data_IF_916085063236
#
_entry.id   IF_916085063236
#
_cell.length_a   1.000
_cell.length_b   1.000
_cell.length_c   1.000
_cell.angle_alpha   90.00
_cell.angle_beta   90.00
_cell.angle_gamma   90.00
#
_symmetry.space_group_name_H-M   'P 1'
#
loop_
_entity.id
_entity.type
_entity.pdbx_description
1 polymer ?
#
# COMPACT_ATOMS: atom_id res chain seq x y z
N UNK A 1 0.86 19.50 -16.88
CA UNK A 1 0.85 20.51 -15.97
C UNK A 1 -0.38 19.84 -14.17
N UNK A 2 -0.07 20.22 -13.31
CA UNK A 2 -0.08 19.46 -11.82
C UNK A 2 -0.86 20.63 -10.95
N UNK A 3 -0.99 20.24 -10.33
CA UNK A 3 -2.22 21.32 -8.60
C UNK A 3 -0.99 22.25 -8.61
N UNK A 4 -0.23 22.14 -8.14
CA UNK A 4 1.13 23.16 -7.87
C UNK A 4 1.53 24.08 -8.82
N UNK A 5 1.64 23.31 -9.99
CA UNK A 5 1.80 23.81 -10.83
C UNK A 5 1.12 24.98 -11.64
N UNK A 6 0.10 24.52 -11.68
CA UNK A 6 -1.43 25.55 -11.80
C UNK A 6 -1.48 27.12 -10.71
N UNK A 7 -1.46 26.23 -9.31
CA UNK A 7 -1.65 27.54 -8.22
C UNK A 7 -0.52 28.93 -7.91
N UNK A 8 1.02 28.05 -8.45
CA UNK A 8 2.06 28.56 -8.29
C UNK A 8 2.30 29.99 -8.78
N UNK A 9 1.52 30.65 -9.97
CA UNK A 9 1.64 31.79 -10.27
C UNK A 9 0.08 32.14 -10.49
N UNK A 10 -0.88 31.89 -9.22
CA UNK A 10 -2.09 32.54 -9.35
C UNK A 10 -2.26 32.82 -7.78
N UNK A 11 -3.18 33.86 -7.75
CA UNK A 11 -3.49 34.49 -6.29
C UNK A 11 -4.78 34.31 -5.99
N UNK A 12 -5.57 33.09 -7.02
CA UNK A 12 -7.07 32.93 -6.84
C UNK A 12 -7.09 31.34 -6.77
N UNK A 13 -6.61 30.76 -6.35
CA UNK A 13 -5.95 29.01 -6.33
C UNK A 13 -5.78 28.67 -4.71
N UNK A 14 -6.27 28.20 -4.30
CA UNK A 14 -6.53 27.17 -3.33
C UNK A 14 -6.17 25.96 -3.77
N UNK A 15 -4.72 24.88 -2.67
CA UNK A 15 -4.95 23.63 -2.97
C UNK A 15 -4.68 23.01 -1.98
N UNK A 16 -5.29 22.04 -1.49
CA UNK A 16 -5.74 21.42 -0.34
C UNK A 16 -5.04 19.60 -0.64
N UNK A 17 -4.43 19.35 0.38
CA UNK A 17 -3.96 17.81 -0.29
C UNK A 17 -3.85 17.26 1.28
N UNK A 18 -4.56 16.44 1.65
CA UNK A 18 -5.11 15.26 2.79
C UNK A 18 -5.12 14.10 2.69
N UNK A 19 -5.32 13.34 3.71
CA UNK A 19 -5.80 11.50 3.59
C UNK A 19 -7.38 11.78 3.91
N UNK A 20 -7.46 10.81 3.93
CA UNK A 20 -8.75 10.25 4.78
C UNK A 20 -8.62 9.62 5.75
N UNK A 21 -7.80 8.73 6.12
CA UNK A 21 -7.23 8.36 6.95
C UNK A 21 -6.15 6.98 6.84
N UNK A 22 -4.84 6.73 7.81
CA UNK A 22 -3.97 5.61 7.35
C UNK A 22 -4.89 4.39 7.56
N UNK A 23 -3.70 3.52 7.25
CA UNK A 23 -3.50 2.23 6.36
C UNK A 23 -2.61 1.17 6.99
N UNK A 24 -3.03 0.14 7.37
CA UNK A 24 -2.20 -0.94 7.82
C UNK A 24 -1.30 -0.94 9.06
N UNK A 25 -0.93 0.43 9.26
CA UNK A 25 -0.35 0.29 10.59
C UNK A 25 1.11 0.68 10.06
N UNK A 26 1.17 1.13 8.92
CA UNK A 26 2.59 1.05 8.54
C UNK A 26 3.57 1.38 9.13
N UNK A 27 4.57 0.90 9.46
CA UNK A 27 6.04 1.25 9.92
C UNK A 27 7.71 1.61 9.54
N UNK A 28 8.24 2.45 9.30
CA UNK A 28 9.42 2.81 9.12
C UNK A 28 10.66 1.87 10.02
N UNK A 29 11.62 0.58 9.54
CA UNK A 29 11.58 -0.49 10.56
C UNK A 29 10.82 -1.24 11.00
N UNK A 30 11.34 -2.37 11.16
CA UNK A 30 10.77 -3.41 11.79
C UNK A 30 11.76 -4.33 12.35
N UNK A 31 11.60 -5.23 13.29
CA UNK A 31 11.98 -6.53 14.00
C UNK A 31 13.07 -5.40 15.49
N UNK A 32 13.78 -5.97 15.34
CA UNK A 32 14.90 -5.90 16.74
C UNK A 32 16.26 -4.58 16.13
N UNK A 33 16.12 -4.52 14.59
CA UNK A 33 17.12 -3.82 14.33
C UNK A 33 16.74 -2.48 13.43
N UNK A 34 17.39 -1.41 14.17
CA UNK A 34 16.67 0.40 13.93
C UNK A 34 17.46 0.40 12.64
N UNK A 35 16.79 -0.30 11.28
CA UNK A 35 17.30 0.26 9.98
C UNK A 35 15.83 0.03 9.09
N UNK A 36 15.53 1.02 8.04
CA UNK A 36 14.81 0.84 7.10
C UNK A 36 15.54 0.81 5.61
N UNK A 37 15.19 0.34 5.02
CA UNK A 37 16.10 0.25 3.30
C UNK A 37 15.44 0.73 2.39
N UNK A 38 14.82 1.43 2.11
CA UNK A 38 13.83 1.72 1.14
C UNK A 38 14.57 1.82 -0.38
N UNK A 39 15.46 1.15 -1.26
CA UNK A 39 16.32 0.93 -2.20
C UNK A 39 15.55 -0.81 -2.15
N UNK A 40 15.28 -1.50 -1.50
CA UNK A 40 14.49 -2.77 -1.96
C UNK A 40 12.99 -2.63 -2.27
N UNK A 41 12.28 -1.20 -1.99
CA UNK A 41 11.23 -1.29 -2.22
C UNK A 41 11.44 -0.70 -3.80
N UNK A 42 12.16 0.36 -3.98
CA UNK A 42 12.28 1.05 -5.07
C UNK A 42 12.51 0.16 -6.40
N UNK A 43 13.29 -0.84 -5.71
CA UNK A 43 14.23 -1.97 -7.37
C UNK A 43 12.89 -3.01 -7.24
N UNK A 44 11.36 -3.26 -6.52
CA UNK A 44 10.69 -4.07 -6.90
C UNK A 44 10.25 -3.52 -8.56
N UNK A 45 9.91 -4.65 -9.52
CA UNK A 45 9.49 -4.51 -10.71
C UNK A 45 8.29 -4.56 -10.80
N UNK A 46 7.19 -5.06 -10.14
CA UNK A 46 5.77 -5.37 -10.12
C UNK A 46 5.78 -5.52 -8.67
N UNK A 47 3.99 -5.15 -8.52
CA UNK A 47 3.54 -5.20 -7.01
C UNK A 47 3.36 -6.73 -6.89
N UNK A 48 3.33 -6.77 -5.28
CA UNK A 48 2.60 -8.10 -4.94
C UNK A 48 1.58 -9.12 -5.66
N UNK A 49 0.58 -7.72 -5.23
CA UNK A 49 -0.63 -8.39 -6.27
C UNK A 49 -0.60 -8.51 -7.71
N UNK A 50 -0.11 -8.09 -8.60
CA UNK A 50 0.32 -8.97 -9.49
C UNK A 50 0.79 -10.14 -9.76
N UNK A 51 1.98 -10.08 -8.81
CA UNK A 51 2.77 -11.72 -9.07
C UNK A 51 1.45 -12.26 -8.34
N UNK A 52 1.19 -12.13 -7.54
CA UNK A 52 -0.40 -12.96 -6.90
C UNK A 52 -1.19 -13.49 -7.90
N UNK A 53 -1.68 -12.37 -8.64
CA UNK A 53 -2.49 -12.83 -9.92
C UNK A 53 -1.95 -13.96 -10.91
N UNK A 54 -0.59 -13.71 -11.45
CA UNK A 54 -0.07 -14.56 -12.15
C UNK A 54 0.04 -15.70 -11.99
N UNK A 55 0.72 -16.01 -10.54
CA UNK A 55 0.68 -17.08 -9.63
C UNK A 55 -0.28 -17.82 -9.47
N UNK A 56 -1.18 -17.00 -9.42
CA UNK A 56 -3.07 -17.39 -9.28
C UNK A 56 -3.31 -18.18 -10.47
N UNK A 57 -2.97 -17.48 -11.74
CA UNK A 57 -3.31 -18.09 -12.81
C UNK A 57 -2.05 -19.13 -13.63
N UNK A 58 -1.64 -19.74 -12.49
CA UNK A 58 -0.85 -21.42 -13.32
C UNK A 58 0.45 -20.84 -13.97
N UNK A 59 1.10 -19.08 -13.70
CA UNK A 59 2.42 -18.94 -14.08
C UNK A 59 3.64 -19.88 -13.65
N UNK A 60 4.35 -19.76 -13.99
CA UNK A 60 5.42 -20.54 -12.72
C UNK A 60 6.01 -19.50 -11.59
N UNK A 61 6.04 -20.22 -11.06
CA UNK A 61 6.54 -19.38 -9.25
C UNK A 61 7.80 -18.11 -9.26
N UNK A 62 8.72 -19.67 -10.10
CA UNK A 62 10.31 -18.40 -9.87
C UNK A 62 10.16 -17.80 -10.94
N UNK A 63 9.58 -17.68 -12.06
CA UNK A 63 9.70 -16.82 -13.36
C UNK A 63 8.99 -15.87 -12.63
N UNK A 64 7.86 -15.86 -12.05
CA UNK A 64 7.30 -14.46 -11.60
C UNK A 64 8.16 -13.89 -10.39
N UNK A 65 8.58 -14.58 -9.39
CA UNK A 65 9.75 -14.06 -8.61
C UNK A 65 10.90 -13.12 -9.30
N UNK A 66 11.35 -13.68 -9.69
CA UNK A 66 12.82 -13.17 -10.97
C UNK A 66 12.35 -12.03 -11.86
N UNK A 67 11.26 -11.74 -12.07
CA UNK A 67 10.86 -10.69 -13.19
C UNK A 67 10.12 -9.77 -11.97
N UNK A 68 9.17 -10.29 -11.00
CA UNK A 68 8.74 -8.98 -10.33
C UNK A 68 9.63 -8.60 -9.33
N UNK A 69 10.87 -9.10 -8.84
CA UNK A 69 11.68 -8.63 -7.94
C UNK A 69 12.71 -7.77 -8.44
N UNK A 70 13.96 -6.82 -7.88
CA UNK A 70 14.87 -6.41 -8.31
C UNK A 70 16.17 -7.14 -7.21
N UNK A 71 15.83 -7.81 -6.52
CA UNK A 71 16.58 -8.67 -5.35
C UNK A 71 16.65 -9.98 -5.29
N UNK A 72 17.33 -10.75 -5.19
CA UNK A 72 17.02 -12.45 -4.63
C UNK A 72 16.95 -12.47 -3.43
N UNK A 73 15.53 -13.43 -4.09
CA UNK A 73 14.86 -13.60 -2.69
C UNK A 73 15.08 -15.22 -2.08
N UNK A 74 15.47 -15.19 -0.90
CA UNK A 74 15.53 -16.41 -0.27
C UNK A 74 14.94 -17.61 -0.35
N UNK A 75 15.88 -19.00 -1.29
CA UNK A 75 15.34 -20.12 -1.25
C UNK A 75 13.87 -20.49 -0.17
N UNK A 76 14.33 -20.22 0.99
CA UNK A 76 12.74 -20.76 1.76
C UNK A 76 11.88 -20.10 1.44
N UNK A 77 11.92 -18.25 1.14
CA UNK A 77 10.71 -17.95 1.01
C UNK A 77 10.31 -18.25 -0.56
N UNK A 78 11.09 -18.82 -1.25
CA UNK A 78 10.48 -18.60 -2.48
C UNK A 78 9.35 -20.61 -2.17
N UNK A 79 9.98 -21.45 -1.37
CA UNK A 79 9.60 -22.62 -1.14
C UNK A 79 8.37 -22.43 -0.75
N UNK A 80 8.11 -21.02 0.30
CA UNK A 80 6.68 -20.92 1.39
C UNK A 80 6.16 -20.64 0.03
N UNK A 81 6.14 -19.40 -1.11
CA UNK A 81 5.04 -18.94 -2.53
C UNK A 81 4.78 -20.46 -2.47
N UNK A 82 5.57 -21.00 -3.18
CA UNK A 82 5.31 -22.47 -4.04
C UNK A 82 4.08 -23.20 -2.88
N UNK A 83 4.50 -23.42 -1.44
CA UNK A 83 3.84 -24.08 -0.76
C UNK A 83 1.96 -23.59 -0.90
N UNK A 84 1.92 -21.98 -0.91
CA UNK A 84 1.06 -21.60 -0.93
C UNK A 84 0.63 -21.51 -2.39
N UNK A 85 1.15 -21.72 -3.34
CA UNK A 85 0.72 -21.59 -4.78
C UNK A 85 -0.27 -22.62 -5.04
N UNK A 86 0.70 -24.25 -4.85
CA UNK A 86 -0.22 -25.10 -4.75
C UNK A 86 -1.24 -25.21 -4.03
N UNK A 87 -1.54 -25.12 -2.43
CA UNK A 87 -2.73 -24.96 -1.72
C UNK A 87 -3.94 -24.25 -2.78
N UNK A 88 -3.26 -22.99 -2.84
CA UNK A 88 -4.36 -21.87 -3.74
C UNK A 88 -4.95 -23.09 -5.56
N UNK A 89 -4.70 -24.16 -5.89
CA UNK A 89 -4.78 -24.59 -6.94
C UNK A 89 -5.67 -25.61 -6.41
N UNK A 90 -5.28 -26.63 -5.38
CA UNK A 90 -5.90 -27.69 -4.72
C UNK A 90 -7.08 -26.80 -4.10
N UNK A 91 -7.49 -26.07 -3.60
CA UNK A 91 -8.53 -24.99 -2.99
C UNK A 91 -9.67 -25.01 -3.93
N UNK A 92 -8.48 -24.34 -5.84
CA UNK A 92 -9.75 -24.24 -6.66
C UNK A 92 -10.18 -25.31 -7.75
N UNK A 93 -9.25 -26.55 -7.30
CA UNK A 93 -9.78 -27.61 -7.86
C UNK A 93 -10.94 -28.36 -6.93
N UNK A 94 -11.17 -27.80 -5.42
CA UNK A 94 -12.21 -28.74 -4.89
C UNK A 94 -13.36 -27.44 -4.92
N UNK A 95 -13.27 -26.42 -5.65
CA UNK A 95 -14.59 -25.55 -5.44
C UNK A 95 -15.24 -25.20 -6.48
N UNK A 96 -16.84 -25.23 -6.07
CA UNK A 96 -17.96 -25.20 -6.66
C UNK A 96 -17.96 -24.72 -8.01
N UNK A 97 -17.16 -23.42 -7.46
CA UNK A 97 -17.28 -21.86 -8.05
C UNK A 97 -16.15 -20.70 -8.12
N UNK A 98 -16.29 -20.13 -8.97
CA UNK A 98 -14.99 -18.84 -8.36
C UNK A 98 -15.15 -18.28 -7.92
N UNK A 99 -15.71 -18.02 -7.20
CA UNK A 99 -16.88 -17.44 -6.05
C UNK A 99 -16.48 -17.97 -4.69
N UNK A 100 -15.97 -19.22 -4.37
CA UNK A 100 -15.47 -19.56 -3.69
C UNK A 100 -14.94 -18.96 -2.67
N UNK A 101 -15.34 -18.52 -0.94
CA UNK A 101 -14.83 -17.61 -0.37
C UNK A 101 -13.29 -18.18 0.42
N UNK A 102 -12.77 -19.90 0.24
CA UNK A 102 -12.02 -20.26 0.41
C UNK A 102 -10.57 -19.87 -0.51
N UNK A 103 -11.37 -19.40 -2.06
CA UNK A 103 -10.32 -18.96 -2.84
C UNK A 103 -9.60 -17.54 -2.06
N UNK A 104 -10.47 -16.97 -1.93
CA UNK A 104 -9.81 -15.24 -1.80
C UNK A 104 -9.25 -15.70 -0.70
N UNK A 105 -9.58 -16.19 0.59
CA UNK A 105 -8.63 -16.28 1.63
C UNK A 105 -7.07 -17.58 1.19
N UNK A 106 -7.46 -18.23 0.34
CA UNK A 106 -6.19 -18.90 -0.05
C UNK A 106 -5.49 -17.71 -0.80
N UNK A 107 -5.83 -16.78 -1.71
CA UNK A 107 -5.21 -16.10 -2.46
C UNK A 107 -4.67 -14.87 -1.35
N UNK A 108 -5.32 -14.34 -0.89
CA UNK A 108 -4.89 -13.82 0.72
C UNK A 108 -3.54 -14.18 1.30
N UNK A 109 -3.38 -15.65 1.70
CA UNK A 109 -1.84 -16.17 1.83
C UNK A 109 -0.95 -16.27 0.85
N UNK A 110 -1.28 -16.64 0.13
CA UNK A 110 -0.22 -16.69 -1.01
C UNK A 110 0.43 -15.16 -1.40
N UNK A 111 -0.61 -13.76 -1.52
CA UNK A 111 0.03 -12.81 -1.20
C UNK A 111 0.88 -12.12 -0.38
N UNK A 112 0.68 -12.48 1.05
CA UNK A 112 1.20 -12.68 2.27
C UNK A 112 2.65 -13.14 1.81
N UNK A 113 2.85 -13.98 1.57
CA UNK A 113 3.84 -15.39 0.95
C UNK A 113 4.84 -14.55 0.21
N UNK A 114 4.02 -13.89 -0.76
CA UNK A 114 4.58 -12.80 -2.07
C UNK A 114 5.23 -11.14 -1.16
N UNK A 115 4.52 -10.94 -0.35
CA UNK A 115 4.83 -9.74 0.35
C UNK A 115 5.79 -9.94 0.86
N UNK A 116 6.07 -10.90 1.79
CA UNK A 116 6.61 -11.35 2.98
C UNK A 116 8.40 -10.84 2.36
N UNK A 117 8.77 -11.14 1.60
CA UNK A 117 9.98 -11.22 1.22
C UNK A 117 10.52 -9.75 1.02
N UNK A 118 9.79 -8.67 0.57
CA UNK A 118 9.88 -7.95 0.35
C UNK A 118 9.92 -6.74 1.90
N UNK A 119 9.12 -7.06 2.96
CA UNK A 119 8.59 -6.66 3.62
C UNK A 119 10.39 -6.96 4.65
N UNK A 120 10.58 -8.02 4.57
CA UNK A 120 11.83 -8.56 5.55
C UNK A 120 13.29 -7.51 4.73
N UNK A 121 12.95 -7.87 3.57
CA UNK A 121 14.24 -6.99 3.04
C UNK A 121 14.33 -5.33 2.95
N UNK A 122 13.44 -4.76 3.07
CA UNK A 122 12.90 -3.11 3.32
C UNK A 122 13.05 -2.65 4.49
N UNK A 123 12.52 -3.92 5.79
CA UNK A 123 12.53 -3.40 6.98
C UNK A 123 10.94 -2.27 7.70
N UNK A 124 9.98 -2.95 6.57
CA UNK A 124 8.62 -2.68 6.45
C UNK A 124 7.93 -3.40 7.35
N UNK A 125 7.42 -2.14 8.11
CA UNK A 125 6.05 -3.24 9.54
C UNK A 125 4.66 -2.79 8.86
N UNK A 126 4.07 -3.53 9.61
CA UNK A 126 2.32 -3.93 8.69
C UNK A 126 1.40 -4.23 10.36
N UNK A 127 0.42 -3.59 11.19
CA UNK A 127 -0.10 -4.28 11.73
C UNK A 127 -1.71 -5.00 11.89
N UNK A 128 -2.10 -4.28 10.80
CA UNK A 128 -3.85 -4.58 10.22
C UNK A 128 -3.50 -4.79 8.78
N UNK A 129 -4.75 -5.07 8.18
CA UNK A 129 -5.09 -5.02 6.82
C UNK A 129 -6.12 -3.67 6.89
N UNK A 130 -6.70 -3.26 7.43
CA UNK A 130 -7.69 -2.32 7.75
C UNK A 130 -7.14 -1.12 8.00
N UNK A 131 -7.94 0.01 8.24
CA UNK A 131 -7.60 1.39 8.75
C UNK A 131 -6.60 1.48 10.00
N UNK A 132 -6.01 2.38 10.48
CA UNK A 132 -5.66 2.75 11.77
C UNK A 132 -5.85 4.12 12.08
N UNK A 133 -6.05 4.22 13.26
CA UNK A 133 -6.61 5.71 13.91
C UNK A 133 -5.50 6.85 14.30
N UNK A 134 -4.08 6.68 13.63
CA UNK A 134 -3.56 8.29 13.57
C UNK A 134 -4.21 9.16 13.07
N UNK A 135 -3.70 10.74 13.30
CA UNK A 135 -3.84 11.66 12.74
C UNK A 135 -2.92 12.03 11.60
N UNK A 136 -3.69 12.19 10.75
CA UNK A 136 -3.73 12.68 8.78
C UNK A 136 -2.79 14.10 8.97
N UNK A 137 -1.68 14.03 8.07
CA UNK A 137 -1.31 15.53 7.73
C UNK A 137 -2.17 16.20 6.41
N UNK A 138 -2.30 17.71 6.82
CA UNK A 138 -3.14 18.20 5.79
C UNK A 138 -1.88 18.98 5.27
N UNK A 139 -2.07 19.34 4.03
CA UNK A 139 -1.17 20.40 3.73
C UNK A 139 -2.15 21.62 2.77
N UNK A 140 -1.38 22.60 2.80
CA UNK A 140 -2.15 23.85 2.01
C UNK A 140 -1.36 24.89 1.40
N UNK A 141 -1.72 25.23 0.16
CA UNK A 141 -1.14 26.03 -0.81
C UNK A 141 -1.94 26.79 -1.11
N UNK A 142 -1.47 28.47 -0.85
CA UNK A 142 -2.14 29.17 -1.52
C UNK A 142 -3.23 30.13 -0.82
N UNK A 143 -4.34 30.81 -1.14
CA UNK A 143 -4.86 32.00 0.04
C UNK A 143 -5.79 31.49 0.51
N UNK A 144 -5.83 32.08 1.94
CA UNK A 144 -6.85 31.13 3.25
C UNK A 144 -5.38 29.67 3.92
N UNK A 145 -4.70 29.40 2.97
CA UNK A 145 -4.36 28.18 3.77
C UNK A 145 -3.83 28.27 5.30
N UNK A 146 -3.59 29.68 5.93
CA UNK A 146 -3.64 29.69 7.03
C UNK A 146 -4.94 28.60 7.84
N UNK A 147 -5.97 29.01 7.52
CA UNK A 147 -7.59 28.65 8.15
C UNK A 147 -7.72 27.01 8.21
N UNK A 148 -6.13 26.44 7.83
CA UNK A 148 -5.99 24.78 7.86
C UNK A 148 -5.03 24.70 8.82
N UNK A 149 -4.28 25.57 9.63
CA UNK A 149 -3.13 25.48 10.54
C UNK A 149 -3.47 25.15 11.78
N UNK A 150 -3.51 23.98 12.22
CA UNK A 150 -3.00 23.35 13.50
C UNK A 150 -3.91 22.14 13.96
N UNK A 151 -4.49 21.22 14.68
CA UNK A 151 -5.02 19.88 14.83
C UNK A 151 -7.01 20.60 14.72
N UNK A 152 -7.12 20.08 13.55
CA UNK A 152 -8.82 20.26 12.99
C UNK A 152 -9.41 19.57 12.73
N UNK A 153 -10.37 18.80 13.37
CA UNK A 153 -11.26 17.55 13.20
C UNK A 153 -11.91 17.61 11.54
N UNK A 154 -11.41 16.42 11.25
CA UNK A 154 -12.06 16.35 9.38
C UNK A 154 -13.38 16.92 9.38
N UNK A 155 -14.23 17.03 10.40
CA UNK A 155 -15.67 17.60 9.95
C UNK A 155 -15.63 19.29 10.18
N UNK A 156 -14.70 19.53 10.66
CA UNK A 156 -13.98 20.95 10.62
C UNK A 156 -13.70 21.60 9.63
N UNK A 157 -13.14 20.56 9.15
CA UNK A 157 -12.02 21.01 7.37
C UNK A 157 -13.01 21.71 6.05
N UNK A 158 -14.40 21.19 6.09
CA UNK A 158 -15.06 21.33 5.01
C UNK A 158 -15.63 22.66 5.64
N UNK A 159 -16.19 23.24 7.06
CA UNK A 159 -16.85 24.43 7.47
C UNK A 159 -15.96 25.33 7.29
N UNK A 160 -14.79 25.32 7.42
CA UNK A 160 -13.56 26.48 7.53
C UNK A 160 -13.57 26.52 5.77
N UNK A 161 -13.53 26.03 5.06
CA UNK A 161 -13.42 25.98 3.53
C UNK A 161 -14.66 26.33 3.11
N UNK A 162 -15.93 26.29 3.63
CA UNK A 162 -17.16 27.22 3.02
C UNK A 162 -17.35 28.80 3.61
N UNK A 163 -16.93 28.84 5.54
CA UNK A 163 -16.51 29.97 5.62
C UNK A 163 -15.37 31.04 4.79
N UNK A 164 -14.56 30.60 4.38
CA UNK A 164 -13.61 30.89 3.64
C UNK A 164 -14.23 31.78 1.99
N UNK A 165 -14.58 30.72 1.13
CA UNK A 165 -15.30 30.75 0.20
C UNK A 165 -16.72 31.81 0.52
N UNK A 166 -17.16 32.10 1.40
CA UNK A 166 -18.29 32.98 1.42
C UNK A 166 -17.92 34.85 2.15
N UNK A 167 -16.67 34.57 2.84
CA UNK A 167 -15.98 35.64 3.56
C UNK A 167 -15.61 36.68 1.90
#
# INVERSE_FOLDING_TARGET
ENAMSYAENRDDTLVIATADHSTGGMTIGSGEEYKWNPDAIHKMKKSGAHMTEQIAKGEDVEKVIKNGYGFDVKSKQIDKIKDEADKLKDVKDKAKNEDDPKIEKQQGKLQDAIQKPINDKSRTGWTTYGHTGEDVNTYAYGPGSDFLEGNVDNTDQPKNLFDFFSS
#
